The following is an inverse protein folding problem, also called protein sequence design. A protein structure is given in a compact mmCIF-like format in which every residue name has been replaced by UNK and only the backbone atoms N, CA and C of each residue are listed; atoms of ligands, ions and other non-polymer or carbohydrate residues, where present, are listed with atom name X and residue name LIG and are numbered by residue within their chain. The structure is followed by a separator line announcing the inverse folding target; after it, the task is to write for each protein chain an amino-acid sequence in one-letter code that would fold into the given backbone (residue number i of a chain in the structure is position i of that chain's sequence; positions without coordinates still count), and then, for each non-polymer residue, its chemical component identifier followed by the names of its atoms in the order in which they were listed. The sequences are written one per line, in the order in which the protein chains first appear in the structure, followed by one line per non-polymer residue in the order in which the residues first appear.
data_IF_717756394368
#
_entry.id   IF_717756394368
#
_cell.length_a   1.000
_cell.length_b   1.000
_cell.length_c   1.000
_cell.angle_alpha   90.00
_cell.angle_beta   90.00
_cell.angle_gamma   90.00
#
_symmetry.space_group_name_H-M   'P 1'
#
loop_
_entity.id
_entity.type
_entity.pdbx_description
1 polymer ?
#
# COMPACT_ATOMS: atom_id res chain seq x y z
N UNK A 1 15.40 3.36 -1.93
CA UNK A 1 13.99 2.59 -1.82
C UNK A 1 13.54 2.95 0.12
N UNK A 2 12.39 2.97 -0.06
CA UNK A 2 12.65 2.91 1.65
C UNK A 2 11.25 1.94 2.06
N UNK A 3 11.46 1.24 2.95
CA UNK A 3 9.94 -0.14 2.90
C UNK A 3 9.86 0.55 4.75
N UNK A 4 8.13 0.93 4.81
CA UNK A 4 7.85 1.11 5.74
C UNK A 4 6.46 0.06 5.99
N UNK A 5 6.97 -0.81 7.41
CA UNK A 5 5.72 -1.39 7.84
C UNK A 5 4.70 -0.69 8.71
N UNK A 6 3.56 -0.57 7.85
CA UNK A 6 2.58 0.00 8.99
C UNK A 6 1.59 -0.81 9.75
N UNK A 7 0.84 -1.82 9.09
CA UNK A 7 -0.22 -2.13 10.36
C UNK A 7 0.19 -3.91 10.41
N UNK A 8 0.07 -4.46 11.60
CA UNK A 8 -0.20 -5.39 11.61
C UNK A 8 -1.16 -6.32 12.61
N UNK A 9 -2.18 -6.80 12.09
CA UNK A 9 -3.45 -7.25 12.14
C UNK A 9 -3.07 -8.85 12.16
N UNK A 10 -3.67 -9.41 12.92
CA UNK A 10 -3.27 -10.91 12.98
C UNK A 10 -3.51 -11.83 11.60
N UNK A 11 -2.46 -12.17 10.73
CA UNK A 11 -2.63 -12.94 9.85
C UNK A 11 -2.24 -12.16 8.69
N UNK A 12 -2.15 -10.75 8.83
CA UNK A 12 -2.04 -9.49 7.93
C UNK A 12 -1.05 -8.46 7.70
N UNK A 13 -0.15 -8.58 6.58
CA UNK A 13 1.23 -7.92 6.83
C UNK A 13 0.96 -6.77 5.74
N UNK A 14 1.40 -5.58 6.10
CA UNK A 14 1.43 -4.42 5.28
C UNK A 14 2.66 -3.59 4.93
N UNK A 15 3.37 -3.56 3.69
CA UNK A 15 4.66 -3.08 3.72
C UNK A 15 4.62 -2.08 2.84
N UNK A 16 5.13 -0.63 2.73
CA UNK A 16 5.10 0.63 1.63
C UNK A 16 6.81 0.50 1.69
N UNK A 17 6.58 0.13 -0.05
CA UNK A 17 8.33 0.68 -0.52
C UNK A 17 7.87 2.11 -1.53
N UNK A 18 8.61 2.85 -0.79
CA UNK A 18 8.75 4.31 -1.42
C UNK A 18 9.81 4.37 -2.41
N UNK A 19 9.46 4.63 -3.34
CA UNK A 19 10.55 4.57 -4.97
C UNK A 19 11.57 5.75 -4.68
N UNK A 20 12.40 5.29 -4.99
CA UNK A 20 13.98 6.30 -5.18
C UNK A 20 13.53 7.17 -6.45
N UNK A 21 13.05 6.65 -7.37
CA UNK A 21 12.85 7.55 -8.48
C UNK A 21 11.72 8.29 -8.54
N UNK A 22 11.26 9.49 -9.08
CA UNK A 22 10.23 10.24 -9.07
C UNK A 22 10.23 10.46 -11.01
N UNK A 23 8.75 10.35 -11.46
CA UNK A 23 8.55 11.17 -12.37
C UNK A 23 8.84 13.19 -12.26
N UNK A 24 8.54 13.69 -10.86
CA UNK A 24 9.09 15.17 -10.53
C UNK A 24 9.37 15.01 -9.19
N UNK A 25 9.68 16.56 -9.06
CA UNK A 25 10.26 16.63 -7.37
C UNK A 25 8.72 16.78 -6.38
N UNK A 26 7.90 17.04 -7.18
CA UNK A 26 6.40 17.14 -6.05
C UNK A 26 5.24 15.77 -5.87
N UNK A 27 6.15 14.44 -6.40
CA UNK A 27 5.38 13.06 -6.91
C UNK A 27 6.49 11.52 -5.69
N UNK A 28 5.61 11.67 -5.03
CA UNK A 28 6.51 10.42 -4.65
C UNK A 28 5.78 9.09 -5.49
N UNK A 29 6.23 8.42 -5.70
CA UNK A 29 5.56 6.88 -6.15
C UNK A 29 5.87 6.03 -5.15
N UNK A 30 4.40 5.09 -4.73
CA UNK A 30 4.97 4.03 -3.52
C UNK A 30 4.41 2.67 -4.10
N UNK A 31 4.43 1.71 -3.24
CA UNK A 31 3.66 0.22 -4.22
C UNK A 31 3.46 0.23 -2.55
N UNK A 32 2.47 -0.57 -2.17
CA UNK A 32 1.97 -1.45 -0.85
C UNK A 32 1.67 -2.79 -1.70
N UNK A 33 2.49 -3.36 -0.55
CA UNK A 33 2.08 -4.99 -0.37
C UNK A 33 1.37 -5.59 0.72
N UNK A 34 0.77 -6.76 0.04
CA UNK A 34 -0.21 -7.18 1.80
C UNK A 34 0.08 -8.33 1.46
N UNK A 35 0.37 -8.69 2.46
CA UNK A 35 0.21 -10.35 2.61
C UNK A 35 -0.37 -11.09 3.86
N UNK A 36 -1.24 -11.71 3.20
CA UNK A 36 -1.82 -12.44 4.18
C UNK A 36 -1.38 -13.94 4.71
N UNK A 37 -0.74 -13.96 5.97
CA UNK A 37 -0.18 -15.52 6.48
C UNK A 37 -1.35 -16.50 6.94
N UNK A 38 -2.28 -15.93 6.73
CA UNK A 38 -3.20 -17.01 7.67
C UNK A 38 -3.62 -18.10 6.29
N UNK A 39 -3.36 -19.23 6.55
CA UNK A 39 -3.59 -20.04 5.42
C UNK A 39 -4.83 -20.61 5.59
N UNK A 40 -5.61 -20.62 6.41
CA UNK A 40 -6.59 -21.23 6.54
C UNK A 40 -8.51 -20.56 6.22
N UNK A 41 -8.01 -18.81 5.93
CA UNK A 41 -9.08 -18.11 5.58
C UNK A 41 -8.64 -17.41 4.33
N UNK A 42 -9.10 -17.41 3.60
CA UNK A 42 -8.91 -16.73 2.35
C UNK A 42 -9.30 -15.37 2.34
N UNK A 43 -8.56 -14.09 2.09
CA UNK A 43 -9.30 -12.56 2.12
C UNK A 43 -9.57 -12.39 0.87
N UNK A 44 -11.13 -11.96 0.53
CA UNK A 44 -11.88 -11.74 -0.36
C UNK A 44 -12.44 -10.48 -0.39
N UNK A 45 -12.46 -9.76 -1.57
CA UNK A 45 -13.03 -8.43 -1.86
C UNK A 45 -12.02 -7.20 -0.84
N UNK A 46 -10.70 -7.39 -1.22
CA UNK A 46 -9.95 -6.70 -0.25
C UNK A 46 -9.72 -4.98 -0.81
N UNK A 47 -10.32 -4.02 -0.11
CA UNK A 47 -10.67 -3.01 -0.90
C UNK A 47 -9.77 -2.05 0.02
N UNK A 48 -8.49 -1.44 -0.48
CA UNK A 48 -7.52 -0.58 -0.27
C UNK A 48 -8.23 1.36 -0.26
N UNK A 49 -7.79 2.07 1.03
CA UNK A 49 -8.40 3.21 0.68
C UNK A 49 -7.23 3.99 1.77
N UNK A 50 -7.10 5.49 0.75
CA UNK A 50 -5.88 6.24 1.49
C UNK A 50 -6.92 7.44 1.56
N UNK A 51 -6.54 8.20 2.81
CA UNK A 51 -6.71 9.32 3.05
C UNK A 51 -5.63 10.41 3.23
N UNK A 52 -5.48 11.78 2.55
CA UNK A 52 -4.45 12.51 2.67
C UNK A 52 -4.81 14.26 3.10
N UNK A 53 -4.10 15.09 3.78
CA UNK A 53 -4.55 16.16 3.81
C UNK A 53 -4.92 16.77 2.51
N UNK A 54 -5.00 18.12 3.23
CA UNK A 54 -5.95 18.94 2.13
C UNK A 54 -5.14 18.88 0.92
N UNK A 55 -3.65 19.65 1.66
CA UNK A 55 -2.66 20.13 0.42
C UNK A 55 -2.33 18.81 -0.31
N UNK A 56 -2.33 17.86 0.05
CA UNK A 56 -1.96 16.73 -0.80
C UNK A 56 -2.97 16.04 -1.43
N UNK A 57 -2.74 15.38 -3.26
CA UNK A 57 -3.50 14.33 -3.65
C UNK A 57 -2.84 13.45 -3.74
N UNK A 58 -3.79 12.58 -3.85
CA UNK A 58 -3.45 10.91 -4.17
C UNK A 58 -4.24 10.33 -5.24
N UNK A 59 -3.49 9.24 -5.73
CA UNK A 59 -3.85 8.47 -6.98
C UNK A 59 -3.30 7.31 -6.80
N UNK A 60 -5.10 6.05 -6.54
CA UNK A 60 -4.77 4.85 -6.01
C UNK A 60 -4.47 4.49 -7.82
N UNK A 61 -3.78 3.57 -7.72
CA UNK A 61 -4.22 2.66 -8.99
C UNK A 61 -4.74 1.43 -9.05
N UNK A 62 -5.42 0.97 -9.97
CA UNK A 62 -5.74 -0.81 -9.72
C UNK A 62 -5.19 -1.59 -9.14
N UNK A 63 -5.55 -2.21 -7.73
CA UNK A 63 -4.97 -3.46 -7.50
C UNK A 63 -3.88 -4.69 -8.35
N UNK A 64 -3.48 -5.04 -8.23
CA UNK A 64 -2.51 -6.34 -8.46
C UNK A 64 -3.68 -7.72 -9.36
N UNK A 65 -4.38 -7.41 -7.87
CA UNK A 65 -5.24 -8.95 -7.32
C UNK A 65 -6.82 -8.49 -6.36
N UNK A 66 -8.15 -8.82 -6.52
CA UNK A 66 -8.72 -8.11 -5.49
C UNK A 66 -9.56 -9.38 -4.75
#
# INVERSE_FOLDING_TARGET
SINIKLIHQTGVHCVLHIARDSPRPDVIVSVLTITNTNTSDAINNFHFQAAVPKNMRIKLQNPSTS
#
